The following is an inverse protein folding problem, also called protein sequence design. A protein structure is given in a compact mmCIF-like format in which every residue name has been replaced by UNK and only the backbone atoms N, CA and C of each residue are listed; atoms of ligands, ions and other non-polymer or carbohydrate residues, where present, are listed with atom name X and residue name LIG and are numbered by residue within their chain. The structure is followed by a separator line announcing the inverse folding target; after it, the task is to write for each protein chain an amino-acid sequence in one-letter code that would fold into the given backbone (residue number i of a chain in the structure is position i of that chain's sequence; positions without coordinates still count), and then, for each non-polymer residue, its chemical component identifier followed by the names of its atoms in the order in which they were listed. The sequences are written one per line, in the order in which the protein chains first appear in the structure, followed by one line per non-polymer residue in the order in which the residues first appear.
data_IF_712398080208
#
_entry.id   IF_712398080208
#
_cell.length_a   1.000
_cell.length_b   1.000
_cell.length_c   1.000
_cell.angle_alpha   90.00
_cell.angle_beta   90.00
_cell.angle_gamma   90.00
#
_symmetry.space_group_name_H-M   'P 1'
#
loop_
_entity.id
_entity.type
_entity.pdbx_description
1 polymer ?
#
# COMPACT_ATOMS: atom_id res chain seq x y z
N UNK A 1 -4.33 -6.75 -14.22
CA UNK A 1 -6.37 -6.57 -14.03
C UNK A 1 -6.09 -5.02 -12.79
N UNK A 2 -6.05 -3.87 -13.43
CA UNK A 2 -6.22 -3.03 -12.53
C UNK A 2 -7.54 -2.91 -11.61
N UNK A 3 -8.65 -3.04 -12.19
CA UNK A 3 -9.85 -3.49 -11.42
C UNK A 3 -9.74 -4.09 -10.21
N UNK A 4 -9.19 -5.39 -10.49
CA UNK A 4 -9.08 -6.32 -9.34
C UNK A 4 -7.68 -5.72 -7.97
N UNK A 5 -6.81 -4.90 -8.20
CA UNK A 5 -6.36 -4.17 -7.56
C UNK A 5 -6.91 -3.39 -6.58
N UNK A 6 -7.97 -2.58 -7.78
CA UNK A 6 -8.77 -1.70 -6.95
C UNK A 6 -9.72 -2.17 -5.47
N UNK A 7 -10.37 -3.28 -5.72
CA UNK A 7 -11.13 -4.19 -5.01
C UNK A 7 -10.07 -4.43 -4.57
N UNK A 8 -9.10 -4.95 -3.95
CA UNK A 8 -8.06 -5.46 -2.89
C UNK A 8 -7.93 -4.52 -2.11
N UNK A 9 -7.67 -2.88 -2.53
CA UNK A 9 -7.43 -2.00 -2.11
C UNK A 9 -7.90 -1.51 -1.01
N UNK A 10 -9.63 -1.72 -1.66
CA UNK A 10 -11.04 -1.24 -1.08
C UNK A 10 -10.83 -2.52 0.06
N UNK A 11 -10.74 -3.40 0.26
CA UNK A 11 -11.12 -4.71 1.24
C UNK A 11 -9.61 -4.90 2.14
N UNK A 12 -8.47 -4.49 1.71
CA UNK A 12 -7.42 -4.32 2.48
C UNK A 12 -7.62 -3.04 3.63
N UNK A 13 -7.58 -1.95 3.38
CA UNK A 13 -7.96 -0.34 3.97
C UNK A 13 -9.42 -0.87 5.09
N UNK A 14 -10.29 -1.40 4.60
CA UNK A 14 -11.60 -1.86 5.61
C UNK A 14 -10.89 -2.61 6.47
N UNK A 15 -10.45 -3.74 6.34
CA UNK A 15 -9.72 -4.85 7.09
C UNK A 15 -9.07 -3.97 8.29
N UNK A 16 -7.96 -3.02 7.84
CA UNK A 16 -6.75 -2.42 8.29
C UNK A 16 -7.77 -2.03 9.30
N UNK A 17 -8.76 -1.01 9.14
CA UNK A 17 -9.33 -0.09 10.10
C UNK A 17 -10.18 -0.73 11.15
N UNK A 18 -11.22 -1.86 10.47
CA UNK A 18 -11.91 -2.93 11.20
C UNK A 18 -10.74 -3.49 12.12
N UNK A 19 -9.87 -4.10 11.73
CA UNK A 19 -9.11 -5.00 13.53
C UNK A 19 -8.27 -4.06 13.88
N UNK A 20 -7.90 -2.45 13.60
CA UNK A 20 -7.28 -1.46 13.91
C UNK A 20 -8.36 -0.96 15.15
N UNK A 21 -9.45 -0.81 14.53
CA UNK A 21 -10.33 -0.18 15.66
C UNK A 21 -10.47 -1.16 16.46
N UNK A 22 -10.99 -2.46 16.34
CA UNK A 22 -11.01 -4.00 17.01
C UNK A 22 -9.81 -3.69 18.49
N UNK A 23 -8.91 -3.43 17.72
CA UNK A 23 -7.48 -3.84 18.80
C UNK A 23 -7.27 -2.87 19.71
N UNK A 24 -7.65 -1.43 19.05
CA UNK A 24 -7.56 0.10 20.19
C UNK A 24 -9.00 -0.11 20.90
N UNK A 25 -10.12 -0.29 20.56
CA UNK A 25 -10.96 -0.40 21.40
C UNK A 25 -12.43 -1.46 22.69
N UNK A 26 -11.42 -2.71 22.07
CA UNK A 26 -12.11 -4.03 22.97
C UNK A 26 -11.01 -4.25 24.29
N UNK A 27 -11.99 -3.93 25.21
CA UNK A 27 -11.36 -4.15 26.52
C UNK A 27 -11.69 -5.38 26.83
N UNK A 28 -12.27 -6.05 26.35
CA UNK A 28 -12.53 -7.66 26.72
C UNK A 28 -11.79 -8.72 25.96
N UNK A 29 -10.91 -8.35 25.16
CA UNK A 29 -10.22 -9.33 24.00
C UNK A 29 -9.17 -10.08 24.92
N UNK A 30 -8.92 -11.81 25.05
CA UNK A 30 -7.80 -11.98 25.26
C UNK A 30 -6.74 -11.58 24.30
N UNK A 31 -5.10 -11.51 25.49
CA UNK A 31 -4.10 -11.56 24.48
C UNK A 31 -3.53 -12.17 23.28
N UNK A 32 -4.06 -13.55 23.20
CA UNK A 32 -4.27 -14.18 21.79
C UNK A 32 -5.14 -13.34 20.44
N UNK A 33 -6.41 -13.21 20.87
CA UNK A 33 -7.22 -12.13 19.99
C UNK A 33 -6.79 -11.18 19.54
N UNK A 34 -6.29 -10.17 20.53
CA UNK A 34 -5.48 -8.35 20.42
C UNK A 34 -4.61 -9.00 19.72
N UNK A 35 -3.67 -10.39 19.22
CA UNK A 35 -2.52 -10.20 18.61
C UNK A 35 -3.10 -10.30 17.43
N UNK A 36 -3.84 -11.27 17.11
CA UNK A 36 -4.23 -11.79 15.53
C UNK A 36 -5.05 -10.51 15.07
N UNK A 37 -5.79 -9.50 15.80
CA UNK A 37 -6.60 -8.51 15.51
C UNK A 37 -5.16 -7.64 15.39
N UNK A 38 -3.99 -7.20 15.84
CA UNK A 38 -3.45 -6.31 15.30
C UNK A 38 -2.34 -6.64 14.00
N UNK A 39 -2.19 -8.48 13.90
CA UNK A 39 -1.75 -9.34 12.90
C UNK A 39 -2.49 -8.86 11.44
N UNK A 40 -3.66 -9.13 11.64
CA UNK A 40 -4.80 -8.99 10.72
C UNK A 40 -4.87 -7.33 10.31
N UNK A 41 -4.92 -6.29 11.00
CA UNK A 41 -4.59 -4.81 10.83
C UNK A 41 -3.30 -4.75 9.86
N UNK A 42 -2.30 -5.10 10.42
CA UNK A 42 -1.20 -5.18 9.90
C UNK A 42 -1.00 -5.66 8.55
N UNK A 43 -1.85 -6.63 8.18
CA UNK A 43 -1.93 -7.33 6.79
C UNK A 43 -2.54 -6.36 6.09
N UNK A 44 -3.55 -6.08 6.91
CA UNK A 44 -4.63 -4.79 5.84
C UNK A 44 -3.71 -3.64 5.80
N UNK A 45 -2.76 -3.32 6.34
CA UNK A 45 -2.12 -2.08 6.31
C UNK A 45 -1.32 -2.42 4.91
N UNK A 46 -0.32 -3.54 5.14
CA UNK A 46 0.49 -3.50 4.15
C UNK A 46 0.18 -3.83 2.45
N UNK A 47 -1.44 -4.76 2.44
CA UNK A 47 -2.02 -5.36 1.52
C UNK A 47 -2.45 -3.90 0.81
N UNK A 48 -3.05 -3.07 1.53
CA UNK A 48 -3.54 -1.83 1.08
C UNK A 48 -2.51 -0.80 0.65
N UNK A 49 -1.26 -0.50 1.46
CA UNK A 49 0.07 0.21 0.73
C UNK A 49 0.58 -0.02 -0.40
N UNK A 50 0.55 -1.76 -0.84
CA UNK A 50 1.23 -2.17 -2.25
C UNK A 50 0.09 -1.95 -3.00
N UNK A 51 -1.37 -2.67 -2.88
CA UNK A 51 -2.23 -1.49 -3.87
C UNK A 51 -2.49 -0.48 -3.87
N UNK A 52 -2.49 0.22 -3.59
CA UNK A 52 -2.47 2.06 -3.57
C UNK A 52 -1.28 1.97 -4.27
N UNK A 53 -0.36 1.56 -4.18
CA UNK A 53 1.07 2.12 -5.12
C UNK A 53 1.01 1.60 -6.67
N UNK A 54 0.49 0.38 -6.42
CA UNK A 54 0.26 -0.45 -7.77
C UNK A 54 -1.01 0.73 -8.56
N UNK A 55 -2.10 1.04 -7.69
CA UNK A 55 -3.09 1.94 -8.58
C UNK A 55 -2.65 3.56 -8.87
N UNK A 56 -1.62 4.23 -8.06
CA UNK A 56 -1.11 5.34 -8.57
C UNK A 56 -0.47 5.03 -10.04
N UNK A 57 0.37 4.10 -10.06
CA UNK A 57 0.91 3.83 -11.48
C UNK A 57 0.38 3.95 -12.38
N UNK A 58 -0.65 3.04 -11.91
CA UNK A 58 -1.77 2.84 -12.94
C UNK A 58 -2.42 3.77 -13.68
N UNK A 59 -3.02 4.45 -12.08
CA UNK A 59 -3.35 6.43 -12.91
C UNK A 59 -2.72 7.01 -13.96
N UNK A 60 -1.18 6.89 -13.29
CA UNK A 60 -0.37 7.32 -14.09
C UNK A 60 -0.04 6.97 -15.73
N UNK A 61 -0.33 5.61 -15.83
CA UNK A 61 -0.26 5.22 -17.19
C UNK A 61 -1.25 5.33 -18.02
N UNK A 62 -2.11 5.77 -17.31
CA UNK A 62 -3.77 5.74 -17.97
C UNK A 62 -3.91 7.10 -18.82
N UNK A 63 -2.83 7.93 -18.22
CA UNK A 63 -3.02 9.65 -18.14
C UNK A 63 -3.99 10.33 -17.21
N UNK A 64 -4.88 9.27 -16.14
CA UNK A 64 -5.52 10.04 -15.44
C UNK A 64 -4.82 10.90 -14.24
N UNK A 65 -3.78 11.12 -13.84
CA UNK A 65 -2.98 11.16 -13.32
C UNK A 65 -1.50 11.82 -13.53
N UNK A 66 -0.75 13.16 -13.21
CA UNK A 66 0.05 13.58 -13.55
C UNK A 66 1.17 12.73 -13.29
N UNK A 67 1.92 12.00 -14.20
CA UNK A 67 2.91 11.40 -13.86
C UNK A 67 3.79 11.91 -12.46
N UNK A 68 4.53 11.14 -11.69
CA UNK A 68 5.29 11.96 -11.14
C UNK A 68 7.17 12.21 -11.26
N UNK A 69 7.69 13.29 -11.08
CA UNK A 69 8.85 13.32 -11.64
C UNK A 69 10.10 12.41 -11.45
N UNK A 70 9.89 11.55 -10.66
CA UNK A 70 10.82 10.65 -11.30
C UNK A 70 11.73 10.20 -12.80
N UNK A 71 12.75 10.82 -12.48
CA UNK A 71 13.83 10.03 -13.42
C UNK A 71 13.61 8.84 -14.37
N UNK A 72 13.08 8.84 -15.40
CA UNK A 72 13.76 7.64 -16.12
C UNK A 72 14.50 6.80 -15.40
N UNK A 73 14.30 5.35 -15.44
CA UNK A 73 15.01 3.97 -14.79
C UNK A 73 16.77 4.46 -15.69
N UNK A 74 16.59 4.23 -17.05
CA UNK A 74 17.64 4.35 -18.01
C UNK A 74 18.21 6.12 -17.45
N UNK A 75 17.81 6.54 -17.49
CA UNK A 75 18.34 8.35 -17.28
C UNK A 75 18.73 8.44 -16.02
N UNK A 76 18.04 7.44 -14.92
CA UNK A 76 18.45 7.60 -13.07
C UNK A 76 20.16 6.65 -13.69
N UNK A 77 19.78 5.82 -14.20
CA UNK A 77 21.33 4.76 -14.15
C UNK A 77 22.52 5.41 -14.86
N UNK A 78 22.27 6.27 -15.84
CA UNK A 78 23.17 7.34 -16.85
C UNK A 78 23.62 7.76 -15.37
N UNK A 79 22.80 8.86 -15.18
CA UNK A 79 23.61 9.73 -14.01
C UNK A 79 24.33 9.05 -12.98
N UNK A 80 23.68 7.89 -12.30
CA UNK A 80 24.51 7.17 -11.35
C UNK A 80 26.05 7.05 -12.00
N UNK A 81 25.68 6.57 -13.58
CA UNK A 81 27.48 5.78 -14.00
C UNK A 81 28.40 7.47 -14.15
N UNK A 82 27.85 8.29 -14.40
CA UNK A 82 28.39 9.96 -14.67
C UNK A 82 28.73 10.11 -13.10
N UNK A 83 28.45 10.27 -12.20
CA UNK A 83 28.38 11.23 -10.75
C UNK A 83 30.12 10.23 -10.56
N UNK A 84 30.43 9.55 -10.99
CA UNK A 84 31.85 8.94 -10.50
C UNK A 84 32.68 9.55 -11.47
N UNK A 85 32.49 9.82 -12.80
CA UNK A 85 33.56 10.23 -13.80
C UNK A 85 33.91 12.43 -13.78
#
# INVERSE_FOLDING_TARGET
MTKLIAIVNVIAWAGFWAFGYIALTSSDLSEGQLVIAVLLAFAGLVMGVLAYMKLVRASEATGYAKGSNQLDAAARNRAQEEWGK
#
